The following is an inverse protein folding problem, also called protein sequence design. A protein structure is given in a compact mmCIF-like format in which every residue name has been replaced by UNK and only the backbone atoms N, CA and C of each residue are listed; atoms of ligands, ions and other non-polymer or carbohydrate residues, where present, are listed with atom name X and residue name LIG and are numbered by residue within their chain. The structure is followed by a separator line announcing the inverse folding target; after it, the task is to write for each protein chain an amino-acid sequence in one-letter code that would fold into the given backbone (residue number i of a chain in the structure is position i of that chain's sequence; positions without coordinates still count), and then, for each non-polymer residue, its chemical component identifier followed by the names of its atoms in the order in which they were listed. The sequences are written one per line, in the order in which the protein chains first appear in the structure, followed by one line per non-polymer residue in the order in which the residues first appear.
data_IF_239804959290
#
_entry.id   IF_239804959290
#
_cell.length_a   1.000
_cell.length_b   1.000
_cell.length_c   1.000
_cell.angle_alpha   90.00
_cell.angle_beta   90.00
_cell.angle_gamma   90.00
#
_symmetry.space_group_name_H-M   'P 1'
#
loop_
_entity.id
_entity.type
_entity.pdbx_description
1 polymer ?
#
# COMPACT_ATOMS: atom_id res chain seq x y z
N UNK A 1 10.72 -17.25 -10.09
CA UNK A 1 11.96 -17.05 -10.31
C UNK A 1 12.67 -15.58 -9.71
N UNK A 2 14.01 -15.46 -8.98
CA UNK A 2 14.34 -14.34 -9.07
C UNK A 2 15.42 -14.41 -9.32
N UNK A 3 15.32 -12.59 -9.83
CA UNK A 3 16.12 -12.31 -10.85
C UNK A 3 17.14 -11.12 -10.05
N UNK A 4 18.03 -10.59 -10.37
CA UNK A 4 19.10 -9.35 -9.59
C UNK A 4 18.55 -8.41 -10.64
N UNK A 5 17.98 -7.36 -10.31
CA UNK A 5 18.01 -5.75 -10.68
C UNK A 5 19.30 -4.81 -9.71
N UNK A 6 19.87 -4.53 -10.79
CA UNK A 6 21.09 -3.35 -10.61
C UNK A 6 20.41 -2.15 -10.57
N UNK A 7 20.87 -0.97 -9.63
CA UNK A 7 20.56 0.31 -9.39
C UNK A 7 21.63 1.11 -9.41
N UNK A 8 22.01 2.46 -10.37
CA UNK A 8 22.24 3.00 -9.72
C UNK A 8 22.06 4.38 -8.62
N UNK A 9 22.55 4.65 -7.79
CA UNK A 9 21.92 5.51 -6.79
C UNK A 9 23.45 6.30 -5.64
N UNK A 10 23.09 7.23 -5.31
CA UNK A 10 23.68 7.95 -4.44
C UNK A 10 24.14 7.13 -3.11
N UNK A 11 25.50 7.35 -2.89
CA UNK A 11 26.48 6.80 -2.00
C UNK A 11 25.65 6.95 -0.63
N UNK A 12 25.59 8.43 -0.01
CA UNK A 12 24.78 8.06 1.10
C UNK A 12 23.29 6.95 1.18
N UNK A 13 22.78 7.29 0.18
CA UNK A 13 21.57 6.17 0.13
C UNK A 13 21.85 5.08 0.22
N UNK A 14 22.61 4.28 -0.07
CA UNK A 14 23.06 3.53 -0.14
C UNK A 14 23.64 2.69 1.36
N UNK A 15 24.48 3.60 1.56
CA UNK A 15 24.91 3.53 3.42
C UNK A 15 23.39 3.17 4.05
N UNK A 16 22.55 4.59 4.04
CA UNK A 16 21.32 4.51 4.72
C UNK A 16 20.79 3.34 4.62
N UNK A 17 20.39 2.43 3.33
CA UNK A 17 20.03 1.50 3.32
C UNK A 17 19.80 -0.01 4.20
N UNK A 18 21.74 0.36 4.29
CA UNK A 18 22.73 -0.77 4.61
C UNK A 18 21.89 -0.80 6.16
N UNK A 19 22.44 0.66 6.71
CA UNK A 19 22.11 0.63 8.13
C UNK A 19 20.72 -0.12 8.58
N UNK A 20 19.97 0.56 7.88
CA UNK A 20 18.26 0.52 8.05
C UNK A 20 18.06 -1.22 7.83
N UNK A 21 18.34 -2.00 7.12
CA UNK A 21 18.49 -3.18 6.98
C UNK A 21 19.72 -4.12 8.10
N UNK A 22 20.25 -4.02 8.56
CA UNK A 22 20.97 -4.36 10.19
C UNK A 22 20.01 -4.09 10.83
N UNK A 23 19.76 -2.49 11.21
CA UNK A 23 18.66 -2.81 12.16
C UNK A 23 16.91 -3.68 12.29
N UNK A 24 16.71 -4.10 10.96
CA UNK A 24 16.05 -4.39 10.75
C UNK A 24 15.88 -6.10 11.13
N UNK A 25 17.00 -6.62 10.32
CA UNK A 25 17.05 -7.97 10.46
C UNK A 25 16.34 -8.65 9.09
N UNK A 26 16.24 -7.56 8.29
CA UNK A 26 16.49 -8.26 6.93
C UNK A 26 17.21 -7.51 5.78
N UNK A 27 17.24 -8.28 5.13
CA UNK A 27 18.12 -8.23 3.85
C UNK A 27 17.97 -6.40 3.04
N UNK A 28 18.30 -6.12 2.47
CA UNK A 28 17.94 -4.57 1.56
C UNK A 28 17.22 -5.29 0.29
N UNK A 29 17.86 -6.28 -0.03
CA UNK A 29 17.13 -7.03 -1.33
C UNK A 29 15.48 -7.01 -0.91
N UNK A 30 15.01 -7.34 0.19
CA UNK A 30 14.09 -8.09 0.82
C UNK A 30 12.74 -6.54 0.94
N UNK A 31 13.68 -5.59 1.75
CA UNK A 31 13.15 -4.37 1.69
C UNK A 31 12.78 -3.92 0.44
N UNK A 32 13.54 -3.93 -0.60
CA UNK A 32 12.85 -3.20 -1.59
C UNK A 32 12.13 -3.91 -2.52
N UNK A 33 12.15 -5.59 -2.62
CA UNK A 33 11.19 -6.26 -2.66
C UNK A 33 9.64 -5.90 -2.54
N UNK A 34 9.84 -5.44 -0.81
CA UNK A 34 8.14 -5.42 -0.24
C UNK A 34 7.91 -3.76 -0.87
N UNK A 35 9.14 -2.84 -0.71
CA UNK A 35 8.75 -1.44 -1.00
C UNK A 35 7.97 -1.64 -3.25
N UNK A 36 8.52 -2.45 -3.68
CA UNK A 36 8.02 -2.56 -5.05
C UNK A 36 7.32 -3.67 -5.09
N UNK A 37 6.37 -3.91 -4.14
CA UNK A 37 5.23 -4.29 -4.12
C UNK A 37 4.07 -3.46 -3.63
N UNK A 38 4.84 -2.59 -2.56
CA UNK A 38 3.32 -1.51 -2.08
C UNK A 38 3.33 -0.94 -3.04
N UNK A 39 4.56 -0.08 -3.93
CA UNK A 39 4.58 1.09 -4.59
C UNK A 39 3.85 0.55 -6.12
N UNK A 40 3.87 -0.43 -6.78
CA UNK A 40 3.38 -0.63 -8.18
C UNK A 40 2.27 -2.16 -7.72
N UNK A 41 1.86 -1.74 -6.61
CA UNK A 41 0.37 -2.51 -6.33
C UNK A 41 -0.24 -1.83 -7.43
N UNK A 42 -0.60 -2.26 -8.63
CA UNK A 42 -1.77 -1.68 -9.38
C UNK A 42 -3.13 -1.64 -8.97
N UNK A 43 -3.59 -0.01 -9.13
CA UNK A 43 -4.65 0.06 -9.33
C UNK A 43 -5.41 -0.79 -8.78
N UNK A 44 -5.98 -1.29 -7.14
CA UNK A 44 -6.87 -2.39 -6.28
C UNK A 44 -7.81 -2.97 -7.37
N UNK A 45 -7.49 -4.22 -8.19
CA UNK A 45 -8.54 -4.51 -8.01
C UNK A 45 -9.31 -5.28 -6.73
N UNK A 46 -10.37 -4.33 -6.32
CA UNK A 46 -11.28 -4.36 -5.16
C UNK A 46 -10.99 -5.52 -4.59
N UNK A 47 -10.74 -5.89 -3.52
CA UNK A 47 -10.32 -7.54 -3.05
C UNK A 47 -12.45 -7.86 -3.12
N UNK A 48 -12.18 -9.25 -3.40
CA UNK A 48 -13.32 -10.04 -3.54
C UNK A 48 -14.75 -9.53 -2.59
N UNK A 49 -13.94 -9.55 -1.33
CA UNK A 49 -14.95 -9.25 -0.35
C UNK A 49 -15.46 -7.71 -0.38
N UNK A 50 -14.48 -6.77 -0.76
CA UNK A 50 -15.12 -5.43 -1.07
C UNK A 50 -15.99 -5.15 -2.03
N UNK A 51 -15.97 -5.96 -3.37
CA UNK A 51 -16.03 -5.98 -4.68
C UNK A 51 -17.78 -6.54 -4.17
N UNK A 52 -17.86 -7.64 -3.38
CA UNK A 52 -19.43 -7.87 -2.94
C UNK A 52 -20.04 -6.89 -2.10
N UNK A 53 -19.13 -6.53 -1.43
CA UNK A 53 -20.13 -5.31 -0.42
C UNK A 53 -20.34 -4.08 -1.45
N UNK A 54 -19.34 -3.55 -2.02
CA UNK A 54 -19.79 -2.44 -2.91
C UNK A 54 -20.76 -2.67 -4.02
N UNK A 55 -21.59 -4.31 -4.23
CA UNK A 55 -21.83 -4.96 -5.18
C UNK A 55 -23.62 -4.74 -4.42
N UNK A 56 -23.74 -5.08 -2.85
CA UNK A 56 -24.65 -4.94 -1.95
C UNK A 56 -25.48 -3.27 -1.76
N UNK A 57 -24.21 -2.58 -1.83
CA UNK A 57 -24.35 -0.76 -1.97
C UNK A 57 -25.00 -0.51 -2.89
N UNK A 58 -25.04 -1.65 -4.57
CA UNK A 58 -25.49 -0.85 -5.93
C UNK A 58 -27.18 -0.20 -5.98
N UNK A 59 -27.81 -1.02 -5.13
CA UNK A 59 -29.07 -0.77 -4.78
C UNK A 59 -29.34 0.01 -3.86
N UNK A 60 -28.51 0.63 -2.70
CA UNK A 60 -29.28 1.26 -1.65
C UNK A 60 -28.77 2.61 -2.30
N UNK A 61 -29.67 3.65 -1.89
CA UNK A 61 -29.57 4.91 -1.95
C UNK A 61 -28.72 5.84 -1.25
N UNK A 62 -27.55 5.32 -0.41
CA UNK A 62 -26.68 5.75 0.22
C UNK A 62 -25.83 6.37 -0.66
N UNK A 63 -25.84 7.77 -0.48
CA UNK A 63 -24.48 8.90 -1.37
C UNK A 63 -23.34 8.71 -0.19
N UNK A 64 -22.35 9.13 -0.66
CA UNK A 64 -21.04 9.74 -0.07
C UNK A 64 -21.17 10.48 0.76
N UNK A 65 -22.20 11.45 0.82
CA UNK A 65 -22.74 12.68 1.56
C UNK A 65 -23.31 12.36 2.93
N UNK A 66 -24.08 10.95 2.88
CA UNK A 66 -24.53 10.57 4.00
C UNK A 66 -23.40 10.07 5.14
N UNK A 67 -22.61 9.50 3.92
CA UNK A 67 -21.02 9.27 5.05
C UNK A 67 -20.51 10.48 5.81
N UNK A 68 -20.08 11.12 4.80
CA UNK A 68 -19.62 12.58 5.30
C UNK A 68 -20.36 12.83 6.59
N UNK A 69 -21.74 13.52 6.35
CA UNK A 69 -22.71 14.08 7.68
C UNK A 69 -22.69 12.91 8.77
N UNK A 70 -22.61 11.51 8.76
CA UNK A 70 -22.04 10.56 10.09
C UNK A 70 -21.03 10.76 10.32
N UNK A 71 -19.88 11.04 9.61
CA UNK A 71 -18.56 11.31 10.28
C UNK A 71 -18.91 12.63 11.09
N UNK A 72 -19.06 13.44 10.79
CA UNK A 72 -19.58 15.02 11.17
C UNK A 72 -19.98 14.79 12.77
N UNK A 73 -21.03 14.21 12.13
CA UNK A 73 -21.94 13.77 13.60
C UNK A 73 -21.58 12.96 14.61
N UNK A 74 -20.62 12.13 14.34
CA UNK A 74 -19.51 10.85 15.24
C UNK A 74 -18.33 11.89 15.88
N UNK A 75 -17.55 12.81 14.89
CA UNK A 75 -16.25 13.17 15.77
C UNK A 75 -16.64 14.77 15.74
N UNK A 76 -17.41 15.90 15.44
CA UNK A 76 -17.53 16.56 15.56
C UNK A 76 -18.42 17.16 16.29
#
# INVERSE_FOLDING_TARGET
MKTKLTLRLDKEVIENAKRYSLKKGESVSRIVEKFFKTAFVKEEEITPTVKKLKGLLKRSEVKESDYKKFLEEKYL
#
